data_IF_066293381668
#
_entry.id   IF_066293381668
#
_cell.length_a   1.000
_cell.length_b   1.000
_cell.length_c   1.000
_cell.angle_alpha   90.00
_cell.angle_beta   90.00
_cell.angle_gamma   90.00
#
_symmetry.space_group_name_H-M   'P 1'
#
loop_
_entity.id
_entity.type
_entity.pdbx_description
1 polymer ?
#
# COMPACT_ATOMS: atom_id res chain seq x y z
N UNK A 1 28.20 1.30 -6.56
CA UNK A 1 26.91 1.08 -6.16
C UNK A 1 26.35 -0.89 -6.56
N UNK A 2 27.66 -1.72 -7.20
CA UNK A 2 27.86 -2.20 -8.24
C UNK A 2 26.87 -3.47 -8.28
N UNK A 3 26.11 -3.98 -7.12
CA UNK A 3 25.44 -5.43 -6.51
C UNK A 3 24.13 -5.56 -6.74
N UNK A 4 23.47 -4.51 -6.95
CA UNK A 4 21.95 -4.78 -7.68
C UNK A 4 21.92 -5.22 -8.86
N UNK A 5 21.25 -6.44 -8.84
CA UNK A 5 21.21 -6.86 -10.50
C UNK A 5 19.96 -7.57 -10.29
N UNK A 6 19.27 -6.74 -11.42
CA UNK A 6 17.98 -7.40 -11.96
C UNK A 6 17.98 -8.49 -12.86
N UNK A 7 17.25 -9.75 -13.02
CA UNK A 7 17.17 -10.43 -13.79
C UNK A 7 16.13 -10.36 -15.10
N UNK A 8 16.68 -9.85 -15.86
CA UNK A 8 16.28 -9.50 -17.08
C UNK A 8 16.07 -10.28 -18.69
N UNK A 9 15.29 -11.31 -19.12
CA UNK A 9 15.32 -12.30 -19.85
C UNK A 9 16.48 -13.44 -19.36
N UNK A 10 16.78 -13.70 -18.61
CA UNK A 10 17.83 -14.96 -18.12
C UNK A 10 18.88 -14.37 -17.96
N UNK A 11 19.42 -12.77 -18.26
CA UNK A 11 20.69 -12.40 -18.08
C UNK A 11 20.65 -11.12 -16.90
N UNK A 12 21.69 -10.99 -16.45
CA UNK A 12 22.04 -10.04 -14.85
C UNK A 12 22.09 -8.24 -15.68
N UNK A 13 21.33 -7.27 -15.32
CA UNK A 13 21.42 -6.46 -15.33
C UNK A 13 21.59 -5.53 -14.43
N UNK A 14 22.49 -4.29 -14.25
CA UNK A 14 22.14 -3.00 -13.21
C UNK A 14 21.16 -2.49 -12.61
N UNK A 15 20.63 -2.05 -11.33
CA UNK A 15 19.65 -1.33 -11.54
C UNK A 15 19.39 -0.28 -12.23
N UNK A 16 20.26 0.58 -11.96
CA UNK A 16 20.60 2.20 -13.18
C UNK A 16 20.02 1.56 -14.93
N UNK A 17 20.79 0.70 -15.39
CA UNK A 17 20.33 -0.12 -16.54
C UNK A 17 18.93 -0.20 -16.76
N UNK A 18 18.41 -1.12 -15.59
CA UNK A 18 17.00 -1.49 -15.91
C UNK A 18 15.99 0.01 -15.59
N UNK A 19 16.48 1.06 -14.96
CA UNK A 19 16.07 2.44 -14.81
C UNK A 19 15.84 2.87 -16.01
N UNK A 20 16.71 2.82 -16.65
CA UNK A 20 17.48 3.43 -18.24
C UNK A 20 16.22 2.45 -19.28
N UNK A 21 16.05 1.36 -19.34
CA UNK A 21 15.09 0.79 -19.98
C UNK A 21 13.88 0.91 -19.87
N UNK A 22 13.58 0.83 -18.58
CA UNK A 22 12.35 1.21 -18.25
C UNK A 22 11.75 2.25 -18.60
N UNK A 23 12.68 3.20 -18.81
CA UNK A 23 12.69 4.60 -19.06
C UNK A 23 12.20 4.73 -20.62
N UNK A 24 12.89 4.17 -20.77
CA UNK A 24 13.20 4.16 -23.04
C UNK A 24 11.70 3.19 -23.10
N UNK A 25 10.79 2.75 -22.78
CA UNK A 25 9.85 2.34 -22.99
C UNK A 25 8.35 3.62 -22.82
N UNK A 26 8.75 4.26 -22.49
CA UNK A 26 7.86 5.33 -22.46
C UNK A 26 8.27 6.50 -24.15
N UNK A 27 7.44 6.33 -24.84
CA UNK A 27 7.97 7.61 -26.14
C UNK A 27 7.28 8.46 -25.55
N UNK A 28 6.35 8.93 -25.14
CA UNK A 28 5.56 10.13 -24.46
C UNK A 28 6.12 10.69 -23.76
N UNK A 29 7.64 10.13 -23.18
CA UNK A 29 8.70 11.02 -22.27
C UNK A 29 9.52 11.79 -22.91
N UNK A 30 9.79 11.06 -24.05
CA UNK A 30 11.27 11.75 -24.82
C UNK A 30 11.28 13.15 -24.96
N UNK A 31 10.35 13.61 -25.13
CA UNK A 31 9.57 15.40 -25.39
C UNK A 31 9.58 16.36 -24.00
N UNK A 32 9.92 15.41 -22.90
CA UNK A 32 10.08 16.55 -21.46
C UNK A 32 11.48 16.80 -20.96
N UNK A 33 11.03 18.07 -20.34
CA UNK A 33 12.46 18.38 -19.75
C UNK A 33 13.47 17.77 -18.74
N UNK A 34 14.65 17.79 -18.67
CA UNK A 34 15.48 17.31 -17.70
C UNK A 34 15.34 16.77 -16.26
N UNK A 35 14.43 18.05 -16.01
CA UNK A 35 14.05 18.07 -14.17
C UNK A 35 12.69 17.03 -14.16
N UNK A 36 11.73 16.46 -15.49
CA UNK A 36 10.72 15.93 -15.43
C UNK A 36 11.38 14.86 -15.29
N UNK A 37 12.10 14.21 -16.38
CA UNK A 37 12.81 12.87 -16.45
C UNK A 37 13.81 12.43 -15.28
N UNK A 38 14.41 13.30 -14.40
CA UNK A 38 14.93 12.81 -13.95
C UNK A 38 13.66 12.36 -12.13
N UNK A 39 12.75 13.05 -12.22
CA UNK A 39 11.70 12.97 -10.93
C UNK A 39 11.08 11.47 -11.37
N UNK A 40 10.70 11.32 -12.80
CA UNK A 40 10.50 9.82 -13.33
C UNK A 40 11.52 9.00 -12.61
N UNK A 41 12.86 9.47 -13.19
CA UNK A 41 13.66 8.09 -12.85
C UNK A 41 13.88 7.53 -10.98
N UNK A 42 13.92 9.20 -10.21
CA UNK A 42 13.95 8.22 -9.18
C UNK A 42 12.78 7.65 -8.46
N UNK A 43 11.52 7.93 -9.31
CA UNK A 43 10.41 7.29 -8.79
C UNK A 43 10.18 5.89 -9.26
N UNK A 44 10.71 5.76 -10.90
CA UNK A 44 10.65 4.28 -11.80
C UNK A 44 12.10 3.46 -10.56
N UNK A 45 13.47 4.08 -10.47
CA UNK A 45 14.16 3.68 -9.19
C UNK A 45 13.49 2.88 -7.99
N UNK A 46 12.84 3.79 -7.55
CA UNK A 46 11.55 3.17 -6.35
C UNK A 46 10.95 2.12 -6.45
N UNK A 47 9.88 2.29 -7.60
CA UNK A 47 8.85 1.27 -8.03
C UNK A 47 9.87 -0.29 -8.24
N UNK A 48 11.13 -0.18 -9.03
CA UNK A 48 12.34 -1.34 -8.94
C UNK A 48 12.74 -2.11 -7.57
N UNK A 49 13.10 -0.64 -6.73
CA UNK A 49 13.72 -1.25 -5.60
C UNK A 49 12.56 -2.16 -4.66
N UNK A 50 11.60 -1.25 -4.85
CA UNK A 50 10.34 -2.34 -4.33
C UNK A 50 9.93 -3.83 -4.41
N UNK A 51 10.14 -3.96 -6.21
CA UNK A 51 10.11 -5.17 -6.62
C UNK A 51 11.20 -6.00 -5.88
N UNK A 52 12.24 -5.21 -5.71
CA UNK A 52 13.94 -5.93 -4.77
C UNK A 52 13.25 -5.82 -3.22
N UNK A 53 12.69 -4.99 -2.97
CA UNK A 53 12.06 -5.60 -1.33
C UNK A 53 11.81 -6.48 -0.64
N UNK A 54 12.46 -7.00 0.23
CA UNK A 54 11.63 -8.38 1.02
C UNK A 54 12.72 -9.69 -0.05
N UNK A 55 14.04 -9.39 -0.78
CA UNK A 55 14.51 -10.44 -1.42
C UNK A 55 15.20 -10.81 -0.17
N UNK A 56 16.07 -12.07 -0.46
CA UNK A 56 16.75 -12.77 0.76
C UNK A 56 18.66 -12.44 -0.25
N UNK A 57 18.97 -12.48 0.33
CA UNK A 57 20.48 -12.37 -0.18
C UNK A 57 20.56 -13.58 -1.52
N UNK A 58 21.04 -13.18 -2.43
CA UNK A 58 20.93 -14.08 -4.12
C UNK A 58 19.87 -14.41 -4.47
N UNK A 59 18.40 -13.85 -4.27
CA UNK A 59 17.26 -13.67 -4.36
C UNK A 59 17.00 -12.25 -5.83
N UNK A 60 16.14 -12.61 -6.86
CA UNK A 60 16.17 -11.77 -7.83
C UNK A 60 14.86 -12.23 -8.24
N UNK A 61 14.66 -10.63 -8.51
CA UNK A 61 13.35 -10.40 -9.42
C UNK A 61 13.39 -10.11 -10.62
N UNK A 62 12.61 -11.16 -11.57
CA UNK A 62 12.16 -11.05 -12.87
C UNK A 62 11.49 -9.88 -13.61
N UNK A 63 12.33 -8.88 -14.02
CA UNK A 63 11.94 -7.47 -14.51
C UNK A 63 11.49 -7.69 -16.05
N UNK A 64 9.83 -7.73 -16.42
CA UNK A 64 9.81 -7.42 -18.00
C UNK A 64 9.80 -5.67 -18.47
N UNK A 65 11.18 -5.91 -19.70
CA UNK A 65 11.67 -5.09 -19.43
C UNK A 65 12.38 -5.24 -21.15
N UNK A 66 12.08 -4.46 -22.10
CA UNK A 66 12.89 -4.54 -23.36
C UNK A 66 13.81 -3.63 -23.71
N UNK A 67 14.70 -3.96 -23.36
CA UNK A 67 16.39 -3.69 -24.04
C UNK A 67 16.18 -2.70 -25.07
N UNK A 68 15.78 -3.28 -26.31
CA UNK A 68 15.51 -2.68 -27.46
C UNK A 68 14.94 -1.75 -27.50
N UNK A 69 14.06 -0.92 -26.95
CA UNK A 69 13.60 0.10 -26.91
C UNK A 69 14.31 1.27 -26.31
N UNK A 70 15.61 1.12 -25.52
CA UNK A 70 16.76 1.80 -25.56
C UNK A 70 17.91 1.86 -26.72
N UNK A 71 17.58 0.63 -27.04
CA UNK A 71 18.93 0.72 -28.12
C UNK A 71 18.29 1.01 -29.12
N UNK A 72 17.46 1.25 -29.79
CA UNK A 72 16.75 1.61 -31.02
C UNK A 72 16.55 3.17 -31.02
N UNK A 73 17.19 3.93 -29.75
CA UNK A 73 16.80 5.42 -29.97
C UNK A 73 18.14 6.00 -30.33
N UNK A 74 18.06 7.18 -30.74
CA UNK A 74 18.61 8.30 -31.43
C UNK A 74 19.73 8.68 -30.61
N UNK A 75 21.31 9.24 -30.47
CA UNK A 75 22.31 9.48 -29.95
C UNK A 75 21.66 10.97 -28.86
N UNK A 76 20.72 11.62 -29.66
CA UNK A 76 20.29 13.03 -28.39
C UNK A 76 19.12 12.60 -27.23
N UNK A 77 18.44 11.29 -27.66
CA UNK A 77 17.68 10.76 -26.68
C UNK A 77 18.23 9.89 -25.73
N UNK A 78 19.34 9.02 -25.97
CA UNK A 78 20.21 8.42 -25.05
C UNK A 78 20.87 9.57 -24.43
N UNK A 79 21.37 10.30 -25.41
CA UNK A 79 22.62 11.25 -23.87
C UNK A 79 21.66 12.17 -22.90
N UNK A 80 20.12 12.34 -22.90
CA UNK A 80 19.30 13.50 -22.26
C UNK A 80 18.76 12.11 -21.11
N UNK A 81 18.39 10.93 -21.70
CA UNK A 81 18.03 9.59 -20.74
C UNK A 81 18.94 9.34 -19.55
N UNK A 82 20.26 8.90 -20.18
CA UNK A 82 21.70 8.85 -19.62
C UNK A 82 22.03 9.99 -18.51
N UNK A 83 21.99 11.34 -18.73
CA UNK A 83 21.79 12.31 -18.00
C UNK A 83 20.84 12.32 -17.00
N UNK A 84 19.84 12.22 -17.26
CA UNK A 84 18.50 11.99 -15.96
C UNK A 84 18.75 11.17 -14.80
N UNK A 85 19.25 9.80 -15.76
CA UNK A 85 19.41 8.76 -14.47
C UNK A 85 21.19 8.68 -13.97
N UNK A 86 21.99 9.51 -14.27
CA UNK A 86 22.95 9.27 -13.60
C UNK A 86 23.07 10.85 -12.70
N UNK A 87 22.76 11.42 -13.13
CA UNK A 87 22.40 12.36 -12.39
C UNK A 87 21.49 12.64 -10.65
N UNK A 88 20.76 11.12 -10.91
CA UNK A 88 19.89 10.85 -9.90
C UNK A 88 20.29 9.63 -9.70
N UNK A 89 21.38 9.14 -9.38
CA UNK A 89 22.02 7.67 -9.23
C UNK A 89 22.05 7.35 -8.20
N UNK A 90 21.02 6.15 -7.74
CA UNK A 90 20.52 5.95 -6.42
C UNK A 90 19.80 6.77 -5.70
N UNK A 91 19.33 7.46 -6.07
CA UNK A 91 18.25 8.34 -5.46
C UNK A 91 16.96 7.77 -5.22
N UNK A 92 15.99 7.22 -4.24
CA UNK A 92 14.89 6.78 -4.09
C UNK A 92 13.72 7.88 -3.29
N UNK A 93 12.33 7.51 -3.06
CA UNK A 93 11.52 8.31 -2.41
C UNK A 93 10.75 7.22 -1.48
N UNK A 94 10.64 7.22 0.18
CA UNK A 94 9.89 6.85 1.01
C UNK A 94 8.95 7.52 1.44
N UNK A 95 8.05 6.90 1.98
CA UNK A 95 7.02 7.96 3.18
C UNK A 95 6.83 6.42 4.03
N UNK A 96 7.33 7.00 5.50
CA UNK A 96 7.49 6.46 6.86
C UNK A 96 8.10 5.37 6.98
N UNK A 97 9.49 5.24 6.23
CA UNK A 97 10.17 3.86 5.93
C UNK A 97 9.78 2.85 5.32
N UNK A 98 8.76 3.04 4.18
CA UNK A 98 8.61 2.10 3.46
C UNK A 98 8.80 2.91 1.79
N UNK A 99 9.41 2.16 1.15
CA UNK A 99 9.53 2.89 -0.56
C UNK A 99 8.03 2.80 -0.85
N UNK A 100 8.04 3.91 -1.69
CA UNK A 100 6.61 3.89 -2.57
C UNK A 100 6.43 3.65 -3.73
N UNK A 101 5.10 3.69 -4.22
CA UNK A 101 5.25 2.89 -5.83
C UNK A 101 5.19 4.41 -6.55
N UNK A 102 5.43 4.15 -7.91
CA UNK A 102 5.73 5.12 -8.61
C UNK A 102 4.08 4.90 -9.41
N UNK A 103 3.39 5.69 -9.32
CA UNK A 103 2.05 6.26 -10.20
C UNK A 103 2.48 7.78 -10.88
N UNK A 104 1.39 7.75 -12.18
CA UNK A 104 1.53 8.60 -12.92
C UNK A 104 0.25 9.02 -13.71
N UNK A 105 -0.32 9.92 -14.66
CA UNK A 105 -0.87 10.19 -15.05
C UNK A 105 -0.79 11.09 -16.01
N UNK A 106 -1.22 11.25 -17.63
CA UNK A 106 -0.35 12.04 -18.03
C UNK A 106 -1.17 13.47 -18.43
N UNK A 107 -2.26 13.28 -18.15
CA UNK A 107 -2.62 14.88 -18.06
C UNK A 107 -4.07 14.66 -16.71
N UNK A 108 -3.74 15.37 -15.69
CA UNK A 108 -5.02 15.31 -14.49
C UNK A 108 -5.99 16.23 -15.17
N UNK A 109 -6.39 17.37 -15.67
CA UNK A 109 -6.71 18.13 -16.03
C UNK A 109 -7.37 19.50 -15.28
N UNK A 110 -6.97 19.16 -14.24
CA UNK A 110 -7.09 20.24 -12.96
C UNK A 110 -6.99 19.51 -11.84
N UNK A 111 -6.32 18.47 -10.96
CA UNK A 111 -5.78 18.05 -10.09
C UNK A 111 -5.92 16.38 -10.03
N UNK A 112 -5.18 15.83 -9.28
CA UNK A 112 -4.64 14.18 -9.42
C UNK A 112 -5.99 13.88 -8.31
N UNK A 113 -6.06 12.22 -8.14
CA UNK A 113 -7.16 11.88 -7.10
C UNK A 113 -6.47 11.86 -6.08
N UNK A 114 -7.32 11.50 -4.64
CA UNK A 114 -7.13 10.00 -3.73
C UNK A 114 -6.70 8.91 -4.50
N UNK A 115 -6.04 7.98 -4.06
CA UNK A 115 -5.76 6.94 -3.71
C UNK A 115 -6.68 6.15 -3.43
N UNK A 116 -8.03 6.21 -2.43
CA UNK A 116 -9.23 5.87 -2.21
C UNK A 116 -10.12 5.92 -3.48
N UNK A 117 -10.04 6.93 -4.01
CA UNK A 117 -10.65 6.67 -5.13
C UNK A 117 -11.12 6.28 -6.43
N UNK A 118 -9.61 5.66 -6.95
CA UNK A 118 -9.41 4.87 -8.12
C UNK A 118 -9.08 3.63 -7.61
N UNK A 119 -8.33 3.08 -6.28
CA UNK A 119 -7.75 2.00 -5.65
C UNK A 119 -8.72 1.13 -5.06
N UNK A 120 -9.22 1.96 -3.98
CA UNK A 120 -10.74 1.78 -2.93
C UNK A 120 -9.64 1.64 -1.83
N UNK A 121 -8.24 1.67 -1.23
CA UNK A 121 -7.41 2.01 -0.08
C UNK A 121 -6.88 3.29 -0.32
N UNK A 122 -6.48 3.98 1.32
CA UNK A 122 -6.01 5.01 1.51
C UNK A 122 -4.66 4.64 1.40
N UNK A 123 -3.90 5.50 0.92
CA UNK A 123 -2.37 5.60 0.45
C UNK A 123 -2.23 6.69 1.20
N UNK A 124 -1.23 7.43 1.91
CA UNK A 124 -1.45 8.61 2.64
C UNK A 124 -0.58 9.57 1.75
N UNK A 125 1.02 9.08 0.67
CA UNK A 125 1.40 9.97 0.24
C UNK A 125 0.64 10.05 -1.16
N UNK A 126 0.04 9.25 -1.63
CA UNK A 126 -1.33 9.60 -3.19
C UNK A 126 -2.24 10.50 -2.46
N UNK A 127 -2.48 11.93 -1.98
CA UNK A 127 -3.70 12.45 -2.04
C UNK A 127 -3.53 13.42 -3.42
N UNK A 128 -5.15 13.94 -3.20
CA UNK A 128 -5.60 14.92 -4.39
C UNK A 128 -4.49 16.32 -4.14
N UNK A 129 -3.71 16.46 -5.21
CA UNK A 129 -3.23 17.78 -5.80
C UNK A 129 -3.68 18.88 -6.70
N UNK A 130 -3.90 19.59 -6.61
CA UNK A 130 -4.52 20.83 -7.61
C UNK A 130 -3.25 20.97 -7.99
N UNK A 131 -3.82 21.05 -9.38
CA UNK A 131 -2.54 21.28 -10.58
C UNK A 131 -3.47 22.04 -11.74
N UNK A 132 -2.63 23.69 -11.75
CA UNK A 132 -2.96 24.71 -12.79
C UNK A 132 -2.33 24.79 -14.15
N UNK A 133 -0.86 23.98 -14.13
CA UNK A 133 0.38 23.76 -14.99
C UNK A 133 -0.56 22.80 -16.38
N UNK A 134 -1.22 21.80 -15.86
CA UNK A 134 -1.36 20.62 -17.01
C UNK A 134 -2.37 21.62 -17.92
N UNK A 135 -2.63 21.25 -19.58
CA UNK A 135 -3.59 21.70 -19.93
C UNK A 135 -5.02 21.05 -19.68
N UNK A 136 -6.37 21.64 -19.64
CA UNK A 136 -7.67 20.99 -19.58
C UNK A 136 -7.89 20.25 -20.95
N UNK A 137 -7.90 19.01 -21.17
CA UNK A 137 -8.43 18.23 -22.09
C UNK A 137 -9.24 17.54 -22.05
N UNK A 138 -10.06 17.77 -23.09
CA UNK A 138 -11.98 16.94 -23.34
C UNK A 138 -11.54 16.39 -24.48
N UNK A 139 -11.54 15.22 -24.66
CA UNK A 139 -12.24 14.24 -25.81
C UNK A 139 -13.41 13.77 -25.78
N UNK A 140 -14.19 13.80 -26.93
CA UNK A 140 -15.23 13.71 -26.94
C UNK A 140 -14.96 12.17 -28.10
N UNK A 141 -15.58 10.96 -27.90
CA UNK A 141 -15.83 10.06 -28.51
C UNK A 141 -17.47 9.06 -28.74
N UNK A 142 -17.22 9.07 -29.78
CA UNK A 142 -18.74 8.53 -30.60
C UNK A 142 -18.77 6.80 -30.68
N UNK A 143 -19.14 6.12 -29.90
CA UNK A 143 -19.75 4.49 -30.45
C UNK A 143 -20.71 4.24 -30.83
N UNK A 144 -20.66 3.37 -31.85
CA UNK A 144 -22.07 2.92 -32.43
C UNK A 144 -22.70 1.88 -30.92
N UNK A 145 -23.44 1.56 -30.76
CA UNK A 145 -24.14 0.93 -29.52
C UNK A 145 -24.11 -0.66 -29.80
N UNK A 146 -23.70 -0.90 -31.17
CA UNK A 146 -23.42 -2.70 -31.83
C UNK A 146 -22.46 -2.76 -31.51
N UNK A 147 -20.94 -2.15 -31.58
CA UNK A 147 -19.61 -2.32 -31.21
C UNK A 147 -19.79 -2.42 -29.10
N UNK A 148 -20.21 -1.46 -28.44
CA UNK A 148 -20.47 -1.51 -27.38
C UNK A 148 -20.84 -2.89 -26.84
N UNK A 149 -21.94 -3.03 -27.59
CA UNK A 149 -22.69 -4.90 -27.17
C UNK A 149 -21.91 -6.09 -27.46
N UNK A 150 -21.01 -5.86 -28.28
CA UNK A 150 -19.95 -6.94 -28.80
C UNK A 150 -19.00 -6.66 -27.97
N UNK A 151 -18.42 -5.41 -27.45
CA UNK A 151 -17.31 -5.35 -26.80
C UNK A 151 -17.74 -5.61 -25.30
N UNK A 152 -18.88 -6.03 -24.29
CA UNK A 152 -19.11 -6.32 -23.28
C UNK A 152 -20.10 -7.47 -23.76
N UNK A 153 -19.97 -7.94 -24.58
CA UNK A 153 -20.74 -9.67 -24.59
C UNK A 153 -22.15 -9.58 -24.16
N UNK A 154 -23.16 -8.52 -24.54
CA UNK A 154 -24.27 -8.33 -24.67
C UNK A 154 -24.78 -8.28 -25.71
N UNK A 155 -26.04 -9.20 -25.99
CA UNK A 155 -27.01 -9.98 -27.29
C UNK A 155 -28.01 -8.85 -27.43
N UNK A 156 -28.46 -8.24 -28.06
CA UNK A 156 -29.60 -7.50 -29.15
C UNK A 156 -30.55 -6.35 -28.10
N UNK A 157 -30.36 -5.91 -29.12
CA UNK A 157 -30.81 -4.23 -29.04
C UNK A 157 -31.93 -4.29 -29.84
N UNK A 158 -33.26 -3.83 -28.49
CA UNK A 158 -34.62 -3.67 -29.37
C UNK A 158 -34.82 -2.45 -29.67
N UNK A 159 -35.90 -2.49 -30.64
CA UNK A 159 -36.28 -1.16 -30.63
C UNK A 159 -37.17 -0.46 -29.26
N UNK A 160 -36.78 0.25 -28.77
CA UNK A 160 -37.04 1.26 -27.58
C UNK A 160 -38.51 1.76 -28.31
N UNK A 161 -39.40 1.99 -27.03
CA UNK A 161 -40.79 3.11 -27.32
C UNK A 161 -40.34 4.99 -26.92
N UNK A 162 -39.27 4.98 -26.40
CA UNK A 162 -38.85 5.90 -25.70
C UNK A 162 -37.03 6.27 -26.13
N UNK A 163 -36.49 7.13 -26.08
CA UNK A 163 -35.35 7.74 -26.05
C UNK A 163 -35.00 8.69 -24.83
N UNK A 164 -34.35 8.48 -23.65
CA UNK A 164 -34.67 9.30 -22.25
C UNK A 164 -33.93 10.81 -22.83
N UNK A 165 -34.51 11.69 -22.75
CA UNK A 165 -33.99 12.38 -22.53
C UNK A 165 -33.83 13.65 -24.10
N UNK A 166 -34.58 12.76 -24.46
CA UNK A 166 -34.82 13.37 -26.33
C UNK A 166 -35.77 12.85 -26.84
N UNK A 167 -36.63 11.80 -26.50
CA UNK A 167 -37.96 11.25 -27.34
C UNK A 167 -38.57 10.78 -26.33
N UNK A 168 -39.55 11.58 -25.35
CA UNK A 168 -40.01 11.14 -23.89
C UNK A 168 -41.55 11.45 -24.33
N UNK A 169 -42.07 10.42 -23.45
CA UNK A 169 -43.64 10.46 -23.01
C UNK A 169 -44.48 10.71 -24.65
N UNK A 170 -43.97 9.43 -25.27
CA UNK A 170 -44.57 8.62 -26.17
C UNK A 170 -45.80 8.01 -25.84
N UNK A 171 -47.05 8.55 -25.96
CA UNK A 171 -48.16 8.11 -26.02
C UNK A 171 -48.98 7.81 -27.34
N UNK A 172 -49.44 6.71 -27.53
CA UNK A 172 -49.39 5.70 -28.35
C UNK A 172 -51.25 5.08 -28.49
N UNK A 173 -51.70 4.69 -29.87
CA UNK A 173 -53.10 4.33 -29.93
C UNK A 173 -53.46 2.41 -29.59
N UNK A 174 -54.22 1.82 -29.86
CA UNK A 174 -54.23 0.07 -29.33
C UNK A 174 -53.74 -0.55 -30.83
N UNK A 175 -53.42 0.58 -32.03
CA UNK A 175 -52.86 0.09 -33.02
C UNK A 175 -51.28 0.30 -33.01
N UNK A 176 -50.69 0.44 -31.92
CA UNK A 176 -49.21 0.89 -31.75
C UNK A 176 -48.91 2.56 -32.55
N UNK A 177 -49.40 3.40 -32.88
CA UNK A 177 -49.23 4.54 -33.79
C UNK A 177 -49.08 5.40 -32.66
N UNK A 178 -47.69 6.74 -32.95
CA UNK A 178 -47.62 7.73 -32.05
C UNK A 178 -48.74 8.67 -32.25
N UNK A 179 -49.50 9.33 -30.97
CA UNK A 179 -50.14 10.31 -30.91
C UNK A 179 -49.70 11.42 -30.75
N UNK A 180 -49.00 11.49 -29.57
CA UNK A 180 -48.10 12.77 -28.95
C UNK A 180 -46.69 12.00 -28.62
N UNK A 181 -46.05 13.10 -28.74
CA UNK A 181 -44.47 12.77 -28.45
C UNK A 181 -43.75 14.24 -28.22
N UNK A 182 -43.01 14.10 -26.74
CA UNK A 182 -41.90 15.35 -26.36
C UNK A 182 -40.89 14.96 -27.16
N UNK A 183 -40.09 15.55 -27.74
CA UNK A 183 -38.99 15.96 -28.84
C UNK A 183 -38.32 17.38 -27.76
N UNK A 184 -37.45 16.95 -26.78
CA UNK A 184 -36.15 17.47 -25.75
C UNK A 184 -37.47 18.54 -25.00
N UNK A 185 -37.87 19.84 -25.32
CA UNK A 185 -38.60 20.72 -24.20
C UNK A 185 -40.25 20.93 -25.52
N UNK A 186 -40.09 20.09 -26.95
CA UNK A 186 -41.01 20.58 -27.82
C UNK A 186 -41.91 19.66 -27.93
N UNK A 187 -43.35 19.64 -27.69
CA UNK A 187 -44.39 18.04 -27.96
C UNK A 187 -44.44 18.72 -29.51
N UNK A 188 -44.96 17.42 -30.15
CA UNK A 188 -45.78 17.22 -31.21
C UNK A 188 -46.64 16.37 -31.49
N UNK A 189 -47.33 16.38 -32.57
CA UNK A 189 -48.18 15.06 -32.88
C UNK A 189 -47.00 13.93 -33.66
N UNK A 190 -47.52 12.79 -33.58
CA UNK A 190 -46.63 11.28 -34.53
C UNK A 190 -46.91 12.00 -35.60
N UNK A 191 -48.09 12.16 -36.30
CA UNK A 191 -48.00 12.18 -37.68
C UNK A 191 -47.10 13.69 -37.94
N UNK A 192 -47.37 15.03 -37.63
CA UNK A 192 -46.25 16.01 -37.82
C UNK A 192 -44.96 15.67 -37.74
N UNK A 193 -44.76 14.89 -36.80
CA UNK A 193 -43.12 14.22 -36.87
C UNK A 193 -42.69 13.63 -38.00
N UNK A 194 -43.83 12.39 -38.06
CA UNK A 194 -43.79 11.50 -39.46
C UNK A 194 -43.02 12.65 -40.76
N UNK A 195 -44.35 13.68 -40.81
CA UNK A 195 -44.39 14.73 -41.91
C UNK A 195 -42.87 14.99 -42.37
N UNK A 196 -42.67 15.38 -41.33
CA UNK A 196 -40.91 16.70 -41.28
C UNK A 196 -40.30 15.44 -41.08
N UNK A 197 -40.17 14.38 -40.84
CA UNK A 197 -39.23 13.38 -40.92
C UNK A 197 -39.38 12.52 -42.07
N UNK A 198 -40.46 12.77 -43.40
CA UNK A 198 -40.46 12.31 -44.61
C UNK A 198 -40.90 10.48 -44.34
N UNK A 199 -41.33 9.97 -43.49
CA UNK A 199 -41.45 8.70 -42.78
C UNK A 199 -42.98 8.51 -43.45
N UNK A 200 -43.03 7.51 -44.27
CA UNK A 200 -44.90 7.01 -44.71
C UNK A 200 -45.66 6.72 -43.73
N UNK A 201 -45.64 6.53 -42.46
CA UNK A 201 -46.23 5.99 -41.67
C UNK A 201 -45.87 6.48 -39.86
N UNK A 202 -46.64 6.68 -38.97
CA UNK A 202 -46.37 7.41 -37.47
C UNK A 202 -46.60 5.96 -36.56
N UNK A 203 -46.34 5.33 -36.92
CA UNK A 203 -46.11 3.96 -36.46
C UNK A 203 -44.86 3.39 -36.36
N UNK A 204 -43.78 4.68 -35.58
CA UNK A 204 -42.77 4.41 -35.29
C UNK A 204 -41.86 3.64 -33.95
N UNK A 205 -40.82 3.20 -33.90
CA UNK A 205 -40.32 3.07 -32.80
C UNK A 205 -38.50 3.31 -33.39
N UNK A 206 -38.06 3.62 -31.82
CA UNK A 206 -36.55 4.11 -31.60
C UNK A 206 -35.45 3.33 -31.35
N UNK A 207 -34.56 3.77 -32.06
CA UNK A 207 -33.17 2.76 -31.44
C UNK A 207 -31.89 3.53 -31.96
N UNK A 208 -31.45 3.77 -30.54
CA UNK A 208 -30.16 4.52 -29.92
C UNK A 208 -28.90 4.09 -30.77
N UNK A 209 -28.70 4.38 -31.96
CA UNK A 209 -27.80 3.97 -33.06
C UNK A 209 -26.12 3.91 -32.10
N UNK A 210 -25.76 5.44 -31.38
CA UNK A 210 -24.37 5.82 -30.95
C UNK A 210 -25.13 6.41 -29.46
N UNK A 211 -23.94 6.62 -29.20
CA UNK A 211 -22.96 7.10 -27.71
C UNK A 211 -22.43 8.23 -27.94
N UNK A 212 -22.41 9.51 -26.98
CA UNK A 212 -21.32 10.59 -27.11
C UNK A 212 -20.45 10.21 -25.81
N UNK A 213 -19.41 9.87 -25.85
CA UNK A 213 -18.75 10.39 -24.40
C UNK A 213 -17.65 11.13 -24.54
N UNK A 214 -17.76 11.99 -23.20
CA UNK A 214 -17.07 13.05 -23.05
C UNK A 214 -15.77 12.48 -21.59
N UNK A 215 -14.74 12.45 -22.29
CA UNK A 215 -13.45 12.38 -21.57
C UNK A 215 -12.83 13.38 -20.76
N UNK A 216 -12.60 13.44 -20.11
CA UNK A 216 -11.49 14.30 -19.32
C UNK A 216 -10.21 14.18 -18.92
N UNK A 217 -8.99 14.35 -18.79
CA UNK A 217 -7.71 14.05 -18.54
C UNK A 217 -7.27 12.89 -19.11
N UNK A 218 -6.04 12.34 -18.84
CA UNK A 218 -5.32 11.16 -19.53
C UNK A 218 -4.80 10.55 -18.51
N UNK A 219 -5.17 9.04 -18.16
CA UNK A 219 -4.33 8.07 -17.10
C UNK A 219 -5.39 8.29 -16.07
N UNK A 220 -4.89 7.45 -14.72
CA UNK A 220 -5.49 7.10 -13.54
C UNK A 220 -5.92 8.22 -12.71
N UNK A 221 -5.28 9.23 -13.23
CA UNK A 221 -5.35 10.69 -11.83
C UNK A 221 -4.86 10.32 -10.92
N UNK A 222 -3.51 9.09 -10.60
CA UNK A 222 -2.92 9.25 -9.81
C UNK A 222 -1.65 9.57 -9.57
N UNK A 223 -0.79 10.14 -8.61
CA UNK A 223 0.57 10.26 -8.27
C UNK A 223 1.10 11.22 -9.57
N UNK A 224 2.49 11.18 -10.42
CA UNK A 224 2.64 12.52 -10.74
C UNK A 224 1.61 12.96 -12.05
N UNK A 225 1.69 14.32 -12.44
CA UNK A 225 0.72 14.47 -13.58
C UNK A 225 1.95 15.05 -14.16
N UNK A 226 2.46 14.10 -15.58
CA UNK A 226 3.91 13.94 -16.27
C UNK A 226 3.49 15.76 -16.98
N UNK A 227 2.39 15.90 -17.83
CA UNK A 227 2.33 17.19 -18.45
C UNK A 227 2.31 18.56 -17.33
N UNK A 228 1.99 18.67 -16.09
CA UNK A 228 2.05 19.34 -15.08
C UNK A 228 3.23 19.30 -14.85
N UNK A 229 3.86 18.67 -14.26
CA UNK A 229 5.61 18.27 -14.13
C UNK A 229 6.07 18.95 -14.78
N UNK A 230 6.65 18.46 -16.29
CA UNK A 230 6.90 19.25 -17.34
C UNK A 230 7.01 20.77 -17.62
N UNK A 231 5.58 20.91 -17.27
CA UNK A 231 5.28 22.43 -17.24
C UNK A 231 5.89 23.27 -16.20
N UNK A 232 5.96 22.57 -15.12
CA UNK A 232 6.67 23.23 -13.65
C UNK A 232 7.74 23.03 -13.53
N UNK A 233 8.83 22.30 -14.38
CA UNK A 233 10.31 22.17 -14.68
C UNK A 233 10.59 23.55 -16.21
N UNK A 234 9.47 23.71 -16.84
CA UNK A 234 10.10 24.31 -17.74
C UNK A 234 10.08 25.87 -17.12
N UNK A 235 9.71 25.99 -15.83
CA UNK A 235 9.39 27.19 -14.66
C UNK A 235 10.43 27.37 -14.13
N UNK A 236 11.02 26.21 -14.12
CA UNK A 236 12.52 26.57 -13.10
C UNK A 236 12.53 25.08 -11.96
N UNK A 237 11.26 24.63 -11.48
CA UNK A 237 11.56 24.02 -10.33
C UNK A 237 11.97 22.11 -10.55
N UNK A 238 12.40 21.99 -9.65
CA UNK A 238 13.70 20.75 -9.55
C UNK A 238 13.01 19.31 -9.51
N UNK A 239 13.61 18.39 -10.21
CA UNK A 239 13.02 17.23 -9.85
C UNK A 239 12.64 16.77 -8.10
N UNK A 240 13.38 17.14 -7.45
CA UNK A 240 13.11 16.80 -6.07
C UNK A 240 12.01 17.59 -4.99
N UNK A 241 11.73 19.00 -6.47
CA UNK A 241 10.46 20.14 -5.51
C UNK A 241 9.18 19.37 -6.46
N UNK A 242 9.33 18.53 -7.42
CA UNK A 242 8.13 17.75 -8.48
C UNK A 242 8.03 16.43 -7.99
N UNK A 243 8.38 16.25 -6.93
CA UNK A 243 8.00 14.70 -6.05
C UNK A 243 7.89 15.19 -5.25
N UNK A 244 7.88 16.11 -4.58
CA UNK A 244 7.08 16.55 -3.33
C UNK A 244 5.76 17.18 -3.20
N UNK A 245 5.90 17.53 -4.23
CA UNK A 245 4.54 18.44 -5.44
C UNK A 245 3.40 17.10 -5.43
N UNK A 246 3.82 16.54 -5.91
CA UNK A 246 2.80 15.63 -6.24
C UNK A 246 2.65 14.50 -5.07
N UNK A 247 3.76 13.61 -4.41
CA UNK A 247 3.44 13.15 -3.45
C UNK A 247 3.70 13.58 -2.41
N UNK A 248 2.81 13.55 -1.05
CA UNK A 248 2.66 14.28 -0.07
C UNK A 248 3.30 13.53 1.16
N UNK A 249 4.42 14.24 1.70
CA UNK A 249 5.03 13.73 3.18
C UNK A 249 6.14 12.73 3.00
N UNK A 250 6.27 12.74 1.53
CA UNK A 250 7.83 12.01 1.04
C UNK A 250 8.99 12.14 1.54
N UNK A 251 10.50 11.72 1.77
CA UNK A 251 11.28 11.73 1.97
C UNK A 251 12.29 11.13 0.57
N UNK A 252 12.83 12.01 -0.07
CA UNK A 252 14.09 11.40 -1.20
C UNK A 252 15.41 11.32 -0.16
N UNK A 253 15.67 10.13 -0.80
CA UNK A 253 16.69 9.55 0.24
C UNK A 253 17.92 8.80 -0.87
N UNK A 254 19.32 8.45 -0.44
CA UNK A 254 20.23 7.92 -1.23
C UNK A 254 19.72 6.21 -0.64
N UNK A 255 19.68 4.91 -1.84
CA UNK A 255 19.59 3.86 -1.52
C UNK A 255 20.81 3.28 -0.65
N UNK A 256 20.39 2.84 0.58
CA UNK A 256 21.18 1.82 1.03
C UNK A 256 20.51 0.40 0.86
N UNK A 257 21.65 -0.46 0.58
CA UNK A 257 21.63 -1.67 0.07
C UNK A 257 21.17 -2.36 1.14
N UNK A 258 21.11 -2.01 2.65
CA UNK A 258 20.90 -2.63 4.12
C UNK A 258 19.20 -3.35 3.93
N UNK A 259 18.63 -1.93 3.31
CA UNK A 259 17.89 -1.21 4.23
C UNK A 259 16.53 -2.01 2.61
N UNK A 260 17.60 -2.34 1.22
CA UNK A 260 16.59 -3.41 0.09
C UNK A 260 16.41 -5.11 0.45
N UNK A 261 17.78 -5.22 1.26
CA UNK A 261 17.66 -6.85 1.84
C UNK A 261 16.98 -7.07 3.62
N UNK A 262 16.01 -7.91 2.94
CA UNK A 262 14.72 -8.31 3.60
C UNK A 262 14.92 -8.77 4.99
N UNK A 263 15.67 -7.87 5.73
CA UNK A 263 16.37 -7.47 6.83
C UNK A 263 15.87 -6.50 8.16
N UNK A 264 15.90 -7.10 9.03
CA UNK A 264 15.82 -5.33 10.72
C UNK A 264 17.21 -4.74 10.82
N UNK A 265 17.53 -5.19 10.21
CA UNK A 265 19.81 -4.90 10.36
C UNK A 265 19.70 -3.20 10.99
N UNK A 266 18.38 -2.20 10.44
CA UNK A 266 18.58 -1.17 11.24
C UNK A 266 17.26 -0.93 12.23
N UNK A 267 17.05 -1.92 12.86
CA UNK A 267 15.96 -2.42 13.88
C UNK A 267 16.84 -2.45 15.27
N UNK A 268 16.28 -1.78 16.27
CA UNK A 268 16.71 -2.34 17.77
C UNK A 268 14.93 -2.53 18.33
N UNK A 269 14.90 -3.55 18.70
CA UNK A 269 13.79 -3.80 19.65
C UNK A 269 14.18 -4.27 21.41
N UNK A 270 13.88 -3.44 22.36
CA UNK A 270 13.86 -4.02 23.24
C UNK A 270 13.06 -5.02 24.24
N UNK A 271 13.09 -6.82 24.48
CA UNK A 271 12.34 -7.43 25.10
C UNK A 271 12.17 -7.83 26.58
N UNK A 272 11.26 -7.29 26.67
CA UNK A 272 11.00 -7.53 28.22
C UNK A 272 10.63 -8.78 28.55
N UNK A 273 11.26 -9.39 29.47
CA UNK A 273 10.74 -11.01 30.18
C UNK A 273 10.18 -10.67 31.12
N UNK A 274 8.86 -10.40 31.08
CA UNK A 274 8.18 -9.86 32.53
C UNK A 274 8.32 -10.70 33.71
N UNK A 275 8.49 -9.87 34.80
CA UNK A 275 8.46 -10.39 36.27
C UNK A 275 9.82 -11.34 36.34
N UNK A 276 10.49 -12.21 37.10
CA UNK A 276 11.75 -12.19 37.61
C UNK A 276 12.17 -12.82 39.02
N UNK A 277 12.97 -13.72 39.25
CA UNK A 277 13.61 -13.96 40.97
C UNK A 277 12.32 -13.79 41.40
N UNK A 278 12.31 -13.21 42.58
CA UNK A 278 11.06 -12.91 43.57
C UNK A 278 9.72 -12.37 43.26
N UNK A 279 10.13 -12.35 42.23
CA UNK A 279 8.29 -11.70 41.79
C UNK A 279 8.22 -12.93 40.54
N UNK A 280 7.13 -13.82 40.62
CA UNK A 280 6.83 -14.93 40.19
C UNK A 280 5.78 -14.45 39.21
N UNK A 281 4.91 -13.68 39.10
CA UNK A 281 3.70 -13.25 38.36
C UNK A 281 2.96 -13.92 38.73
N UNK A 282 1.47 -14.49 38.07
CA UNK A 282 0.77 -15.74 38.28
C UNK A 282 1.39 -16.97 38.22
N UNK A 283 0.73 -17.84 38.91
CA UNK A 283 1.26 -19.16 39.03
C UNK A 283 -0.06 -20.11 39.23
N UNK A 284 -0.04 -20.80 38.54
CA UNK A 284 -1.34 -21.84 38.01
C UNK A 284 -0.34 -23.55 38.08
N UNK A 285 -0.47 -24.50 39.05
CA UNK A 285 -0.42 -25.39 39.27
C UNK A 285 1.01 -25.38 38.94
N UNK A 286 1.87 -25.46 38.20
CA UNK A 286 3.33 -26.17 37.40
C UNK A 286 3.50 -24.87 36.91
N UNK A 287 2.97 -24.25 36.17
CA UNK A 287 2.78 -23.04 35.58
C UNK A 287 3.04 -21.76 35.77
N UNK A 288 4.53 -21.33 35.31
CA UNK A 288 4.96 -19.97 36.76
C UNK A 288 5.06 -19.05 35.64
N UNK A 289 4.32 -18.01 35.56
CA UNK A 289 3.85 -16.65 34.34
C UNK A 289 5.81 -16.44 34.40
N UNK A 290 6.76 -15.98 35.04
CA UNK A 290 8.21 -15.63 34.92
C UNK A 290 9.06 -16.38 34.17
N UNK A 291 8.93 -17.71 34.20
CA UNK A 291 9.66 -18.67 33.55
C UNK A 291 9.43 -18.82 32.06
N UNK A 292 7.56 -19.10 31.93
CA UNK A 292 7.34 -18.89 30.66
C UNK A 292 7.27 -17.63 29.67
N UNK A 293 7.04 -16.76 30.53
CA UNK A 293 7.62 -15.16 29.62
C UNK A 293 9.22 -15.20 29.46
N UNK A 294 10.20 -15.71 30.38
CA UNK A 294 11.51 -15.41 29.86
C UNK A 294 11.65 -17.29 28.54
N UNK A 295 11.40 -17.84 28.43
CA UNK A 295 11.32 -18.85 27.24
C UNK A 295 10.52 -18.00 25.87
N UNK A 296 10.32 -18.14 26.08
CA UNK A 296 9.56 -16.84 25.21
C UNK A 296 9.92 -15.82 24.52
N UNK A 297 10.62 -15.01 25.33
CA UNK A 297 11.55 -14.05 24.74
C UNK A 297 13.18 -14.01 24.70
N UNK A 298 13.44 -15.14 24.93
CA UNK A 298 15.02 -16.04 24.41
C UNK A 298 14.49 -16.61 23.00
N UNK A 299 13.63 -17.39 22.98
CA UNK A 299 13.20 -17.50 21.27
C UNK A 299 12.85 -16.60 20.57
N UNK A 300 12.08 -15.47 21.04
CA UNK A 300 11.90 -14.27 20.21
C UNK A 300 13.74 -14.11 19.71
N UNK A 301 13.97 -13.73 20.97
CA UNK A 301 15.18 -12.95 20.44
C UNK A 301 16.11 -13.47 19.45
N UNK A 302 16.74 -15.35 19.58
CA UNK A 302 17.02 -15.72 18.44
C UNK A 302 16.42 -15.68 17.32
N UNK A 303 14.82 -15.36 16.82
CA UNK A 303 14.11 -15.09 15.85
C UNK A 303 14.82 -14.06 15.23
N UNK A 304 14.49 -12.99 15.84
CA UNK A 304 14.88 -11.42 15.47
C UNK A 304 16.26 -11.04 14.87
N UNK A 305 17.43 -11.49 15.87
CA UNK A 305 18.66 -11.68 15.53
C UNK A 305 18.88 -12.20 14.16
N UNK A 306 18.06 -13.27 14.35
CA UNK A 306 18.57 -14.21 12.88
C UNK A 306 18.12 -13.50 11.60
N UNK A 307 17.20 -12.24 11.70
CA UNK A 307 17.09 -11.37 10.54
C UNK A 307 17.84 -9.78 10.72
N UNK A 308 19.23 -10.08 11.87
CA UNK A 308 20.02 -9.19 12.37
C UNK A 308 19.15 -7.91 12.82
N UNK A 309 18.20 -8.10 13.36
CA UNK A 309 17.62 -6.95 14.79
C UNK A 309 18.68 -7.20 15.91
N UNK A 310 18.85 -5.53 16.43
CA UNK A 310 19.74 -5.44 17.54
C UNK A 310 18.33 -6.23 18.57
N UNK A 311 19.06 -7.07 19.28
CA UNK A 311 17.97 -7.13 20.83
C UNK A 311 18.40 -7.01 21.78
N UNK A 312 17.73 -6.25 22.76
CA UNK A 312 18.43 -5.96 24.22
C UNK A 312 17.07 -6.70 25.16
N UNK A 313 17.73 -7.91 25.66
CA UNK A 313 16.99 -8.20 26.96
C UNK A 313 16.48 -7.60 27.99
N UNK A 314 15.49 -7.42 28.66
CA UNK A 314 15.79 -6.55 30.42
C UNK A 314 16.38 -7.76 31.01
N UNK A 315 16.30 -9.14 30.99
CA UNK A 315 16.70 -10.08 31.79
C UNK A 315 17.06 -11.47 30.70
N UNK A 316 18.02 -11.80 31.01
CA UNK A 316 18.89 -13.19 30.24
C UNK A 316 18.35 -14.67 30.87
N UNK A 317 18.57 -14.48 32.77
CA UNK A 317 18.21 -15.72 33.10
C UNK A 317 16.73 -15.20 34.41
N UNK A 318 16.63 -15.98 35.35
CA UNK A 318 15.58 -15.86 36.20
C UNK A 318 15.82 -14.91 37.32
N UNK A 319 15.95 -13.90 37.24
CA UNK A 319 16.05 -12.71 38.04
C UNK A 319 15.48 -11.31 38.65
N UNK A 320 15.39 -10.85 39.88
CA UNK A 320 14.22 -9.58 40.04
C UNK A 320 14.89 -8.27 39.40
N UNK A 321 14.02 -7.95 38.55
CA UNK A 321 14.27 -6.64 38.10
C UNK A 321 12.87 -5.89 38.40
N UNK A 322 13.27 -4.58 39.13
CA UNK A 322 12.22 -3.34 39.37
C UNK A 322 11.85 -2.97 38.46
N UNK A 323 10.14 -2.21 38.46
CA UNK A 323 9.84 -1.74 36.80
C UNK A 323 10.25 -0.42 36.73
N UNK A 324 10.94 0.25 37.37
CA UNK A 324 12.40 1.20 37.09
C UNK A 324 13.20 1.05 36.17
N UNK A 325 13.77 -0.43 36.66
CA UNK A 325 15.05 -0.76 36.34
C UNK A 325 14.80 -1.39 34.39
N UNK A 326 13.90 -1.63 34.18
CA UNK A 326 13.44 -1.99 33.18
C UNK A 326 13.43 -1.14 31.85
N UNK A 327 12.40 0.38 32.62
CA UNK A 327 12.02 1.56 31.95
C UNK A 327 13.37 2.11 32.06
N UNK A 328 14.23 2.15 32.84
CA UNK A 328 15.88 2.58 32.63
C UNK A 328 16.43 2.00 31.81
N UNK A 329 16.87 0.64 31.13
CA UNK A 329 16.68 0.13 30.08
C UNK A 329 16.16 0.24 28.87
N UNK A 330 14.52 0.32 28.73
CA UNK A 330 14.31 1.11 27.39
C UNK A 330 14.62 2.50 26.98
N UNK A 331 14.67 3.52 28.14
CA UNK A 331 15.14 4.81 27.91
C UNK A 331 16.78 5.04 27.54
N UNK A 332 17.29 4.26 28.10
CA UNK A 332 19.03 3.94 27.91
C UNK A 332 18.85 3.68 26.22
N UNK A 333 18.13 2.69 26.01
CA UNK A 333 18.55 2.34 24.87
C UNK A 333 17.81 2.65 23.53
N UNK A 334 16.83 3.41 23.69
CA UNK A 334 15.73 4.07 22.70
C UNK A 334 15.46 3.39 21.72
N UNK A 335 15.04 2.32 21.61
CA UNK A 335 15.00 1.18 20.62
C UNK A 335 13.64 1.39 19.97
N UNK A 336 13.60 1.34 18.90
CA UNK A 336 12.25 1.29 17.70
C UNK A 336 10.70 1.08 18.65
N UNK A 337 11.01 0.11 19.39
CA UNK A 337 9.75 -0.66 20.39
C UNK A 337 10.34 -1.15 21.17
N UNK A 338 10.20 -1.05 22.52
CA UNK A 338 9.76 -2.26 23.40
C UNK A 338 9.11 -3.18 23.86
N UNK A 339 8.85 -4.38 23.59
CA UNK A 339 7.54 -6.02 24.03
C UNK A 339 8.03 -6.26 24.99
N UNK A 340 7.15 -6.11 25.86
CA UNK A 340 6.77 -7.20 27.30
C UNK A 340 5.91 -7.94 27.34
N UNK A 341 6.54 -8.95 27.27
CA UNK A 341 5.77 -10.52 27.27
C UNK A 341 5.35 -11.08 28.83
N UNK A 342 4.35 -11.28 28.62
CA UNK A 342 3.14 -11.63 30.17
C UNK A 342 2.51 -13.01 29.59
N UNK A 343 2.03 -13.09 30.48
CA UNK A 343 0.70 -14.12 30.57
C UNK A 343 -0.22 -13.49 31.59
N UNK A 344 -1.38 -13.48 31.03
CA UNK A 344 -2.65 -13.64 31.95
C UNK A 344 -3.82 -14.38 33.09
N UNK A 345 -4.45 -13.79 33.67
CA UNK A 345 -5.20 -15.09 34.33
C UNK A 345 -6.51 -14.22 35.01
N UNK A 346 -7.62 -15.48 35.00
CA UNK A 346 -8.52 -14.68 35.14
C UNK A 346 -9.53 -15.72 36.06
N UNK A 347 -10.77 -15.45 37.04
CA UNK A 347 -11.38 -16.14 37.56
C UNK A 347 -12.45 -17.09 37.06
N UNK A 348 -12.52 -17.55 35.87
CA UNK A 348 -13.70 -17.95 34.82
C UNK A 348 -12.01 -18.29 33.90
N UNK A 349 -12.14 -20.04 34.09
CA UNK A 349 -11.14 -20.93 32.98
C UNK A 349 -11.59 -20.75 31.54
N UNK A 350 -13.06 -20.51 31.26
CA UNK A 350 -13.73 -20.29 29.93
C UNK A 350 -12.71 -19.22 29.32
N UNK A 351 -12.03 -17.94 29.90
CA UNK A 351 -11.25 -17.18 29.24
C UNK A 351 -10.11 -17.62 28.88
N UNK A 352 -9.91 -17.26 27.57
CA UNK A 352 -8.75 -17.78 26.78
C UNK A 352 -8.23 -16.64 25.67
N UNK A 353 -7.12 -17.02 25.50
CA UNK A 353 -6.77 -16.25 23.95
C UNK A 353 -5.35 -14.79 24.15
N UNK A 354 -5.03 -14.39 23.26
CA UNK A 354 -4.25 -13.18 23.44
C UNK A 354 -4.48 -11.97 23.50
N UNK A 355 -3.96 -10.89 24.37
CA UNK A 355 -4.31 -9.22 23.84
C UNK A 355 -3.58 -8.65 24.60
N UNK A 356 -3.15 -7.32 23.60
CA UNK A 356 -2.43 -6.32 23.57
C UNK A 356 -2.44 -4.92 24.32
N UNK A 357 -2.04 -4.80 25.14
CA UNK A 357 -1.90 -3.13 25.77
C UNK A 357 -0.73 -2.10 25.48
N UNK A 358 -1.42 -1.07 24.56
CA UNK A 358 -0.47 0.36 24.42
C UNK A 358 -0.63 1.76 25.08
N UNK A 359 0.35 2.55 25.31
CA UNK A 359 -0.21 3.40 25.81
C UNK A 359 -0.85 4.53 24.73
N UNK A 360 -1.94 5.32 25.36
CA UNK A 360 -2.74 6.04 24.87
C UNK A 360 -2.15 6.64 23.58
N UNK A 361 -2.86 6.35 22.18
CA UNK A 361 -2.20 7.48 20.80
C UNK A 361 -1.12 7.00 20.25
N UNK A 362 -0.71 5.93 20.69
CA UNK A 362 0.46 5.31 20.02
C UNK A 362 0.24 4.52 18.41
N UNK A 363 -0.21 5.22 17.58
CA UNK A 363 -0.72 4.69 16.80
C UNK A 363 0.24 3.89 15.91
N UNK A 364 1.58 3.44 16.15
CA UNK A 364 2.50 2.55 15.95
C UNK A 364 2.53 1.21 16.49
N UNK A 365 2.32 1.00 18.12
CA UNK A 365 2.13 0.34 18.51
C UNK A 365 1.09 -0.34 18.49
N UNK A 366 0.14 0.27 18.18
CA UNK A 366 -1.27 -0.08 17.42
C UNK A 366 -1.48 -1.41 16.46
N UNK A 367 -0.41 -0.57 15.31
CA UNK A 367 -0.12 -1.22 14.55
C UNK A 367 0.35 -2.50 14.88
N UNK A 368 1.37 -2.37 15.37
CA UNK A 368 2.30 -3.89 15.63
C UNK A 368 1.77 -4.54 16.72
N UNK A 369 0.76 -4.50 17.50
CA UNK A 369 -0.23 -5.10 18.34
C UNK A 369 -1.15 -5.92 17.48
N UNK A 370 -1.81 -5.02 16.29
CA UNK A 370 -2.24 -5.91 15.20
C UNK A 370 -1.97 -6.88 14.38
N UNK A 371 -0.78 -6.86 14.02
CA UNK A 371 -0.33 -7.62 13.18
C UNK A 371 0.53 -9.14 13.95
N UNK A 372 0.89 -8.88 15.08
CA UNK A 372 1.23 -9.78 16.14
C UNK A 372 0.22 -10.54 16.52
N UNK A 373 -1.44 -9.71 16.75
CA UNK A 373 -2.01 -10.73 17.42
C UNK A 373 -2.64 -11.51 16.21
N UNK A 374 -2.91 -10.89 14.92
CA UNK A 374 -3.06 -11.95 13.69
C UNK A 374 -2.66 -13.40 13.77
N UNK A 375 -1.16 -12.91 13.61
CA UNK A 375 -0.17 -13.80 13.56
C UNK A 375 -0.13 -15.14 14.19
N UNK A 376 -0.33 -14.38 16.05
CA UNK A 376 -1.01 -15.49 16.94
C UNK A 376 -2.07 -16.26 16.45
N UNK A 377 -3.01 -15.24 16.03
CA UNK A 377 -4.33 -16.75 15.77
C UNK A 377 -4.19 -17.46 14.69
N UNK A 378 -3.54 -17.08 13.55
CA UNK A 378 -3.52 -17.76 12.08
C UNK A 378 -2.67 -19.26 12.00
N UNK A 379 -1.32 -18.85 12.95
CA UNK A 379 0.01 -19.63 13.19
C UNK A 379 0.06 -20.69 14.70
N UNK A 380 -0.94 -20.06 15.95
CA UNK A 380 -0.54 -20.56 16.65
C UNK A 380 -2.00 -20.35 17.65
N UNK A 381 -2.84 -20.92 16.52
CA UNK A 381 -4.28 -21.06 17.07
C UNK A 381 -4.24 -20.26 18.14
N UNK A 382 -4.47 -19.09 18.53
CA UNK A 382 -4.67 -18.39 19.87
C UNK A 382 -5.57 -17.32 19.31
N UNK A 383 -6.61 -17.47 20.25
CA UNK A 383 -7.55 -16.33 20.09
C UNK A 383 -7.74 -14.84 20.40
N UNK A 384 -7.18 -14.22 18.97
CA UNK A 384 -7.65 -13.01 19.29
C UNK A 384 -8.31 -12.03 20.27
N UNK A 385 -8.02 -11.04 21.23
CA UNK A 385 -8.62 -10.56 21.88
C UNK A 385 -8.52 -9.17 21.69
N UNK A 386 -7.96 -8.09 20.80
CA UNK A 386 -8.43 -7.52 20.25
C UNK A 386 -6.43 -6.38 21.42
N UNK A 387 -6.82 -5.41 21.08
CA UNK A 387 -5.70 -4.23 21.65
C UNK A 387 -6.73 -3.32 21.97
N UNK A 388 -5.95 -3.07 23.10
CA UNK A 388 -6.37 -1.93 24.49
C UNK A 388 -5.57 -1.19 24.99
N UNK A 389 -5.76 -0.10 25.42
CA UNK A 389 -5.10 1.22 26.12
C UNK A 389 -4.90 0.38 27.47
N UNK A 390 -3.79 0.57 28.08
CA UNK A 390 -3.13 0.18 29.33
C UNK A 390 -2.58 1.30 30.28
N UNK A 391 -3.06 1.22 31.61
CA UNK A 391 -2.35 2.57 32.06
C UNK A 391 -0.82 1.77 33.41
N UNK A 392 -0.13 0.94 32.05
CA UNK A 392 1.28 0.01 33.02
C UNK A 392 2.27 1.22 33.05
N UNK A 393 2.95 1.19 34.09
CA UNK A 393 4.04 2.04 34.72
C UNK A 393 5.38 1.75 33.20
N UNK A 394 4.97 0.55 32.73
CA UNK A 394 6.36 0.69 31.98
C UNK A 394 6.18 1.44 30.22
N UNK A 395 4.24 1.29 29.78
CA UNK A 395 4.10 1.84 28.91
C UNK A 395 4.46 3.63 29.34
N UNK A 396 3.74 3.95 30.58
CA UNK A 396 3.73 5.13 30.58
C UNK A 396 5.33 6.32 30.92
N UNK A 397 6.22 5.29 30.92
CA UNK A 397 7.48 6.19 31.67
C UNK A 397 8.44 5.35 30.51
N UNK A 398 8.18 4.65 29.57
CA UNK A 398 9.00 3.87 28.58
C UNK A 398 8.85 5.13 26.86
N UNK A 399 9.95 5.90 27.12
CA UNK A 399 9.37 7.10 26.41
C UNK A 399 10.01 6.95 24.86
N UNK A 400 9.20 5.37 24.33
CA UNK A 400 9.72 4.90 23.16
C UNK A 400 7.89 4.43 22.53
N UNK A 401 7.49 4.06 21.45
CA UNK A 401 6.75 3.11 21.62
C UNK A 401 6.56 1.88 22.22
N UNK A 402 5.78 0.76 22.66
CA UNK A 402 6.00 -0.29 23.34
C UNK A 402 4.51 -1.15 23.23
N UNK A 403 4.49 -1.93 23.96
CA UNK A 403 3.57 -2.87 24.09
C UNK A 403 3.68 -3.88 24.98
N UNK A 404 2.77 -4.43 25.77
CA UNK A 404 2.38 -5.63 27.11
C UNK A 404 1.56 -6.33 26.33
N UNK A 405 2.10 -7.51 25.63
CA UNK A 405 1.53 -8.79 25.31
C UNK A 405 1.05 -9.85 26.18
N UNK A 406 0.04 -10.04 26.64
CA UNK A 406 -0.45 -11.16 27.12
C UNK A 406 -0.59 -12.43 26.54
N UNK A 407 -0.03 -13.10 25.83
CA UNK A 407 0.30 -14.14 25.36
C UNK A 407 -0.91 -15.15 25.51
N UNK A 408 -1.36 -15.41 26.41
CA UNK A 408 -2.32 -16.62 26.90
C UNK A 408 -2.89 -16.13 28.26
N UNK A 409 -3.79 -17.28 28.57
CA UNK A 409 -4.13 -17.03 30.43
C UNK A 409 -3.67 -18.48 30.88
N UNK A 410 -3.08 -18.20 31.80
CA UNK A 410 -2.65 -19.10 32.65
C UNK A 410 -3.69 -20.33 33.04
N UNK A 411 -4.70 -19.54 33.71
CA UNK A 411 -5.92 -20.17 34.24
C UNK A 411 -7.28 -20.80 32.88
N UNK A 412 -6.44 -20.20 31.99
CA UNK A 412 -7.50 -20.90 30.66
C UNK A 412 -7.65 -22.03 30.49
N UNK A 413 -8.43 -22.83 30.06
CA UNK A 413 -8.52 -24.19 29.55
C UNK A 413 -8.31 -24.68 28.49
N UNK A 414 -8.38 -23.79 27.32
CA UNK A 414 -7.97 -24.09 25.82
C UNK A 414 -6.41 -23.73 26.13
N UNK A 415 -6.18 -22.42 26.25
CA UNK A 415 -4.70 -22.18 26.69
C UNK A 415 -2.98 -22.82 27.84
N UNK A 416 -3.87 -23.66 28.58
CA UNK A 416 -3.42 -24.80 28.78
C UNK A 416 -2.55 -25.18 28.22
N UNK A 417 -3.11 -26.07 27.09
CA UNK A 417 -2.31 -27.38 26.21
C UNK A 417 -1.43 -26.47 25.66
N UNK A 418 -0.94 -24.94 25.49
CA UNK A 418 -0.14 -24.45 24.66
C UNK A 418 1.10 -24.13 25.19
N UNK A 419 1.26 -24.11 26.69
CA UNK A 419 2.50 -24.08 27.37
C UNK A 419 3.94 -25.44 27.53
N UNK A 420 3.48 -25.91 27.02
CA UNK A 420 4.55 -27.02 26.07
C UNK A 420 5.55 -26.35 24.94
N UNK A 421 6.58 -26.81 25.19
CA UNK A 421 7.89 -26.28 24.61
C UNK A 421 7.06 -26.21 23.29
N UNK A 422 6.66 -27.06 22.44
CA UNK A 422 6.46 -26.49 21.06
C UNK A 422 5.19 -25.53 20.61
N UNK A 423 4.17 -25.18 22.12
CA UNK A 423 3.43 -24.54 21.86
C UNK A 423 3.99 -23.01 21.96
N UNK A 424 4.94 -22.82 23.44
CA UNK A 424 6.10 -21.81 23.20
C UNK A 424 6.75 -21.39 22.06
N UNK A 425 7.59 -21.95 21.64
CA UNK A 425 7.65 -21.93 20.03
C UNK A 425 6.94 -21.35 19.24
N UNK A 426 5.62 -22.07 19.14
CA UNK A 426 4.79 -21.46 17.94
C UNK A 426 4.21 -19.93 18.30
N UNK A 427 4.46 -19.46 19.41
CA UNK A 427 3.87 -17.87 20.00
C UNK A 427 5.07 -17.15 19.75
N UNK A 428 6.73 -17.58 20.39
CA UNK A 428 7.72 -16.66 19.58
C UNK A 428 7.35 -16.39 18.33
N UNK A 429 7.41 -17.72 17.32
CA UNK A 429 7.40 -17.56 16.23
C UNK A 429 6.13 -16.58 15.93
N UNK A 430 5.09 -16.92 16.16
CA UNK A 430 4.19 -16.25 16.01
C UNK A 430 4.01 -14.68 15.81
N UNK A 431 4.75 -14.13 17.13
CA UNK A 431 5.01 -13.03 17.00
C UNK A 431 6.44 -12.31 16.60
N UNK A 432 7.18 -13.15 16.28
CA UNK A 432 7.97 -12.80 15.22
C UNK A 432 7.65 -12.36 13.69
N UNK A 433 6.46 -13.79 13.38
CA UNK A 433 6.25 -12.96 12.03
C UNK A 433 5.19 -12.14 12.11
N UNK A 434 4.86 -11.20 13.27
CA UNK A 434 4.00 -10.50 12.79
C UNK A 434 4.96 -9.00 13.59
N UNK A 435 6.13 -9.48 14.14
CA UNK A 435 7.33 -7.57 13.79
C UNK A 435 7.56 -7.69 12.45
N UNK A 436 7.69 -9.14 11.45
CA UNK A 436 8.44 -8.90 10.56
C UNK A 436 6.91 -8.19 9.31
N UNK A 437 6.19 -8.62 9.33
CA UNK A 437 5.33 -8.38 8.38
C UNK A 437 4.64 -6.77 8.80
N UNK A 438 4.80 -6.50 10.40
CA UNK A 438 4.88 -4.68 10.47
C UNK A 438 6.09 -3.85 9.49
N UNK A 439 7.38 -4.76 9.48
CA UNK A 439 8.51 -3.86 8.59
C UNK A 439 8.56 -4.60 7.47
N UNK A 440 7.71 -5.07 6.64
CA UNK A 440 7.16 -6.16 5.38
C UNK A 440 8.03 -6.97 5.19
N UNK A 441 9.07 -7.65 6.49
CA UNK A 441 10.50 -8.60 6.16
C UNK A 441 9.44 -9.90 5.83
N UNK A 442 9.89 -10.80 4.88
CA UNK A 442 9.54 -11.80 4.61
C UNK A 442 10.33 -12.62 5.40
N UNK A 443 9.67 -13.85 6.20
CA UNK A 443 9.61 -15.13 7.17
C UNK A 443 10.58 -15.81 6.36
#
# INVERSE_FOLDING_TARGET
MDDLRLLLNGKYIELEMAVLYHLSSFQEFFELEIETLKAISVLLRSKLCRGIRNLIENEKVNVELDENNYINLNTKLKEKINKAVSETEGLIVKYNNKIIDFYYTMNCSGGTANSEDVLGVNIPYLRRVLCNKCPRTKREVEFEIKDIENKLGMLNGNYKNEIPNFMENVERDETGRIINLDIRTNKTSGKEFAERMNLKSNRIYFMQKSISIKEIGDGMGLGICIQGANNLAKEGCKFNELIKYYFTGVEIIRLDKEYILNNLYDKKIVIDAGHGGSDFGKVNDSLIEKDINLKIALKLKYLLESKGCIIILTREKDEYLSLLDRVNIINKERPNFFISIHQNSFINDTVNGAECYCFKDDDLALELSKEILEKLKNKAGIKNRGVRVGDYYILREGRVSGIVLECLYLTGNVDREKYDEEGLEKIAKAVFEGICEYYDVRV
#
